data_IF_979221453026
#
_entry.id   IF_979221453026
#
_cell.length_a   1.000
_cell.length_b   1.000
_cell.length_c   1.000
_cell.angle_alpha   90.00
_cell.angle_beta   90.00
_cell.angle_gamma   90.00
#
_symmetry.space_group_name_H-M   'P 1'
#
loop_
_entity.id
_entity.type
_entity.pdbx_description
1 polymer ?
#
# COMPACT_ATOMS: atom_id res chain seq x y z
N UNK A 1 -9.31 11.15 7.57
CA UNK A 1 -7.94 10.09 7.81
C UNK A 1 -7.85 10.18 9.60
N UNK A 2 -8.06 9.05 9.75
CA UNK A 2 -7.64 8.51 11.29
C UNK A 2 -5.90 8.66 11.39
N UNK A 3 -5.50 9.40 12.43
CA UNK A 3 -4.09 9.27 11.91
C UNK A 3 -3.29 8.52 12.95
N UNK A 4 -3.02 7.35 12.43
CA UNK A 4 -2.32 6.31 13.31
C UNK A 4 -1.61 6.25 14.21
N UNK A 5 -2.18 6.14 15.67
CA UNK A 5 -0.84 6.24 16.77
C UNK A 5 0.00 4.95 16.65
N UNK A 6 1.17 5.42 16.85
CA UNK A 6 2.56 4.93 16.49
C UNK A 6 2.26 3.71 18.34
N UNK A 7 2.26 2.52 17.94
CA UNK A 7 2.45 1.68 19.08
C UNK A 7 3.56 2.26 19.94
N UNK A 8 2.83 1.83 21.51
CA UNK A 8 3.19 2.29 22.54
C UNK A 8 4.89 1.36 22.91
N UNK A 9 5.15 0.97 22.07
CA UNK A 9 6.48 0.08 22.65
C UNK A 9 7.82 1.16 22.99
N UNK A 10 8.43 0.95 23.79
CA UNK A 10 9.71 2.21 24.12
C UNK A 10 10.72 1.07 23.84
N UNK A 11 11.35 1.14 22.80
CA UNK A 11 12.49 0.69 22.36
C UNK A 11 13.68 1.62 21.88
N UNK A 12 14.56 1.75 23.00
CA UNK A 12 15.46 2.80 23.12
C UNK A 12 15.73 3.13 21.63
N UNK A 13 15.62 2.18 20.79
CA UNK A 13 16.39 2.28 19.34
C UNK A 13 15.96 3.60 18.76
N UNK A 14 13.72 3.68 18.85
CA UNK A 14 13.52 4.57 18.24
C UNK A 14 13.29 6.21 18.94
N UNK A 15 13.77 6.19 20.57
CA UNK A 15 14.15 7.17 20.36
C UNK A 15 15.43 8.37 20.59
N UNK A 16 16.36 7.38 20.24
CA UNK A 16 18.26 8.10 19.61
C UNK A 16 17.91 8.41 17.98
N UNK A 17 16.89 7.91 17.27
CA UNK A 17 16.45 8.53 16.09
C UNK A 17 15.61 9.77 16.07
N UNK A 18 15.26 10.15 16.54
CA UNK A 18 13.45 11.03 16.55
C UNK A 18 13.95 12.40 15.98
N UNK A 19 15.09 12.41 16.37
CA UNK A 19 15.68 14.05 15.90
C UNK A 19 16.56 14.42 14.23
N UNK A 20 16.66 13.36 14.11
CA UNK A 20 17.79 13.01 12.79
C UNK A 20 16.78 13.81 11.52
N UNK A 21 17.04 14.39 11.10
CA UNK A 21 16.42 15.06 9.57
C UNK A 21 17.95 15.12 8.68
N UNK A 22 17.27 14.66 7.29
CA UNK A 22 18.41 14.58 6.37
C UNK A 22 18.52 16.22 5.88
N UNK A 23 19.27 16.40 5.02
CA UNK A 23 19.82 17.77 4.44
C UNK A 23 17.74 17.65 3.49
N UNK A 24 17.56 17.09 2.88
CA UNK A 24 16.40 17.25 1.84
C UNK A 24 15.08 16.98 2.87
N UNK A 25 15.27 16.95 4.16
CA UNK A 25 14.03 17.24 5.26
C UNK A 25 13.85 15.90 5.47
N UNK A 26 13.98 14.58 4.74
CA UNK A 26 13.53 13.66 5.24
C UNK A 26 13.91 13.16 6.83
N UNK A 27 13.03 12.40 7.69
CA UNK A 27 13.30 12.06 9.35
C UNK A 27 13.80 10.51 9.36
N UNK A 28 14.49 10.41 9.86
CA UNK A 28 15.03 8.91 10.28
C UNK A 28 13.44 8.74 10.92
N UNK A 29 13.00 7.52 10.50
CA UNK A 29 12.09 6.73 11.14
C UNK A 29 11.94 4.83 11.31
N UNK A 30 11.74 4.42 12.52
CA UNK A 30 11.23 2.57 12.32
C UNK A 30 9.62 2.99 12.61
N UNK A 31 9.57 1.59 11.91
CA UNK A 31 7.81 1.37 12.14
C UNK A 31 8.56 -0.17 12.47
N UNK A 32 7.63 -0.27 13.76
CA UNK A 32 7.76 -1.78 13.85
C UNK A 32 6.35 -2.81 13.73
N UNK A 33 6.77 -3.95 13.44
CA UNK A 33 5.73 -4.70 13.23
C UNK A 33 5.13 -5.63 14.05
N UNK A 34 5.77 -5.74 15.64
CA UNK A 34 5.24 -6.24 16.69
C UNK A 34 4.13 -5.69 17.07
N UNK A 35 2.85 -5.93 17.37
CA UNK A 35 1.76 -5.03 18.11
C UNK A 35 0.95 -3.97 16.85
N UNK A 36 1.24 -3.96 15.79
CA UNK A 36 0.93 -3.55 14.78
C UNK A 36 -0.35 -3.34 14.92
N UNK A 37 -0.96 -1.85 14.39
CA UNK A 37 -2.91 -2.09 14.10
C UNK A 37 -3.25 -2.10 12.51
N UNK A 38 -3.84 -2.77 11.96
CA UNK A 38 -4.02 -2.76 10.63
C UNK A 38 -5.74 -1.90 10.56
N UNK A 39 -5.96 -1.19 9.69
CA UNK A 39 -6.52 0.03 10.16
C UNK A 39 -7.58 -0.94 8.49
N UNK A 40 -9.32 -0.46 8.72
CA UNK A 40 -9.70 -0.40 6.99
C UNK A 40 -9.11 1.02 6.33
N UNK A 41 -9.07 0.57 5.06
CA UNK A 41 -8.88 1.87 4.29
C UNK A 41 -9.95 1.68 2.30
N UNK A 42 -9.35 1.79 1.40
CA UNK A 42 -9.99 2.18 0.61
C UNK A 42 -10.95 1.08 -0.05
N UNK A 43 -10.58 -0.51 0.50
CA UNK A 43 -11.52 -1.67 -0.08
C UNK A 43 -12.03 -2.17 1.63
N UNK A 44 -12.74 -2.86 1.90
CA UNK A 44 -13.43 -3.34 2.84
C UNK A 44 -13.36 -4.68 2.81
N UNK A 45 -12.56 -4.98 1.61
CA UNK A 45 -11.71 -6.77 1.86
C UNK A 45 -10.51 -6.72 2.38
N UNK A 46 -10.23 -5.70 2.37
CA UNK A 46 -8.31 -5.08 2.60
C UNK A 46 -8.48 -4.43 4.21
N UNK A 47 -7.25 -4.75 4.91
CA UNK A 47 -6.48 -3.91 6.03
C UNK A 47 -5.10 -3.28 5.38
N UNK A 48 -5.34 -2.41 6.19
CA UNK A 48 -3.85 -1.48 5.93
C UNK A 48 -2.88 -1.18 7.12
N UNK A 49 -1.68 -1.15 7.19
CA UNK A 49 -0.53 -0.66 8.04
C UNK A 49 0.13 0.41 7.53
N UNK A 50 0.58 1.37 7.63
CA UNK A 50 0.78 2.53 7.61
C UNK A 50 2.84 2.35 8.55
N UNK A 51 3.57 2.12 7.16
CA UNK A 51 4.82 2.38 7.69
C UNK A 51 5.41 3.44 7.97
N UNK A 52 4.49 4.32 8.17
CA UNK A 52 5.35 5.93 8.96
C UNK A 52 5.79 6.95 7.66
N UNK A 53 5.65 6.20 6.76
CA UNK A 53 6.80 6.73 5.41
C UNK A 53 6.63 8.53 4.87
N UNK A 54 5.38 8.10 5.22
CA UNK A 54 4.38 9.70 4.40
C UNK A 54 4.90 10.44 5.26
N UNK A 55 5.03 10.69 7.21
CA UNK A 55 5.07 11.61 7.84
C UNK A 55 6.47 11.73 8.03
N UNK A 56 7.60 10.59 7.64
CA UNK A 56 9.21 10.93 7.45
C UNK A 56 9.59 11.42 6.04
N UNK A 57 8.56 11.72 5.25
CA UNK A 57 9.22 12.41 3.94
C UNK A 57 8.27 13.51 3.53
N UNK A 58 7.66 13.61 4.80
CA UNK A 58 7.13 15.09 4.14
C UNK A 58 6.12 14.73 3.12
N UNK A 59 5.25 13.60 3.20
CA UNK A 59 4.60 13.25 1.91
C UNK A 59 4.80 12.99 0.80
N UNK A 60 6.34 12.80 0.71
CA UNK A 60 6.69 12.17 -0.78
C UNK A 60 6.36 10.65 -0.63
N UNK A 61 6.64 10.47 -0.58
CA UNK A 61 6.50 8.69 -0.07
C UNK A 61 5.29 8.03 0.90
N UNK A 62 4.44 7.44 0.80
CA UNK A 62 3.89 6.94 0.97
C UNK A 62 4.25 5.01 1.18
N UNK A 63 4.01 4.30 2.01
CA UNK A 63 4.33 3.14 2.25
C UNK A 63 3.23 2.37 3.14
N UNK A 64 2.62 0.98 2.68
CA UNK A 64 1.94 0.76 3.56
C UNK A 64 1.90 -1.18 3.38
N UNK A 65 1.46 -2.05 4.66
CA UNK A 65 1.55 -3.65 4.12
C UNK A 65 0.35 -3.19 4.12
N UNK A 66 -0.71 -4.44 3.19
CA UNK A 66 -2.01 -4.29 3.24
C UNK A 66 -2.09 -6.34 2.96
N UNK A 67 -3.33 -6.45 3.83
CA UNK A 67 -3.21 -7.83 4.46
C UNK A 67 -5.17 -7.90 3.42
N UNK A 68 -5.47 -9.13 3.22
CA UNK A 68 -6.52 -9.71 3.06
C UNK A 68 -7.01 -9.58 4.03
N UNK A 69 -8.67 -9.38 4.30
CA UNK A 69 -9.48 -9.76 4.86
C UNK A 69 -10.26 -11.42 4.78
N UNK A 70 -9.48 -12.34 5.75
CA UNK A 70 -9.97 -13.95 5.61
C UNK A 70 -11.68 -13.82 5.05
N UNK A 71 -11.36 -15.06 4.10
CA UNK A 71 -13.51 -15.01 3.57
C UNK A 71 -13.67 -13.86 2.64
N UNK A 72 -13.33 -12.53 2.73
CA UNK A 72 -13.78 -11.84 1.61
C UNK A 72 -13.34 -11.71 0.80
N UNK A 73 -14.29 -11.41 -0.52
CA UNK A 73 -13.83 -11.87 -1.49
C UNK A 73 -14.85 -10.63 -2.61
N UNK A 74 -14.56 -9.74 -2.54
CA UNK A 74 -15.09 -8.78 -3.48
C UNK A 74 -14.02 -8.57 -4.38
N UNK A 75 -14.82 -8.06 -5.76
CA UNK A 75 -14.27 -7.33 -6.94
C UNK A 75 -14.11 -6.12 -6.60
N UNK A 76 -13.18 -5.31 -6.74
CA UNK A 76 -13.31 -3.66 -7.15
C UNK A 76 -13.75 -3.57 -8.53
N UNK A 77 -14.11 -1.92 -8.34
CA UNK A 77 -14.35 -1.45 -9.87
C UNK A 77 -13.20 -1.13 -10.47
N UNK A 78 -13.80 -1.13 -11.70
CA UNK A 78 -12.16 -0.82 -12.37
C UNK A 78 -11.96 0.87 -12.45
N UNK A 79 -10.72 1.12 -12.33
CA UNK A 79 -9.94 2.32 -11.27
C UNK A 79 -8.88 2.91 -11.87
N UNK A 80 -8.04 3.76 -11.39
CA UNK A 80 -7.25 4.62 -12.08
C UNK A 80 -6.46 5.40 -10.63
N UNK A 81 -5.24 5.23 -10.31
CA UNK A 81 -4.83 6.11 -9.75
C UNK A 81 -3.85 7.28 -10.16
N UNK A 82 -4.64 8.39 -9.69
CA UNK A 82 -3.47 9.92 -10.10
C UNK A 82 -1.83 9.64 -9.19
N UNK A 83 -0.84 9.28 -9.60
CA UNK A 83 0.20 9.60 -8.76
C UNK A 83 1.50 9.24 -9.64
N UNK A 84 2.32 9.81 -9.20
CA UNK A 84 3.90 9.41 -9.94
C UNK A 84 4.48 7.96 -10.23
N UNK A 85 3.91 7.73 -8.87
CA UNK A 85 4.86 5.90 -8.88
C UNK A 85 3.94 5.31 -7.59
N UNK A 86 3.90 3.51 -8.45
CA UNK A 86 3.20 2.89 -7.09
C UNK A 86 4.04 1.44 -7.41
N UNK A 87 4.07 0.97 -6.62
CA UNK A 87 5.08 -0.49 -6.85
C UNK A 87 4.24 -1.21 -5.45
N UNK A 88 3.44 -2.34 -6.38
CA UNK A 88 3.02 -3.53 -5.47
C UNK A 88 3.92 -4.91 -5.35
N UNK A 89 4.30 -5.30 -3.94
CA UNK A 89 5.50 -6.20 -3.69
C UNK A 89 4.94 -7.51 -2.88
N UNK A 90 4.13 -8.29 -3.05
CA UNK A 90 3.95 -9.70 -2.82
C UNK A 90 4.22 -10.63 -1.64
N UNK A 91 3.97 -10.12 -0.69
CA UNK A 91 5.00 -11.14 0.66
C UNK A 91 4.49 -12.85 1.14
N UNK A 92 3.16 -12.58 1.28
CA UNK A 92 2.49 -14.02 0.83
C UNK A 92 1.25 -14.11 0.73
N UNK A 93 0.70 -15.43 -0.15
CA UNK A 93 -0.69 -15.63 -0.81
C UNK A 93 -0.11 -15.18 -2.16
N UNK A 94 -1.76 -14.64 -2.87
CA UNK A 94 -1.70 -14.40 -4.26
C UNK A 94 -2.45 -13.12 -4.52
N UNK A 95 -2.61 -12.44 -5.77
CA UNK A 95 -3.52 -11.78 -5.97
C UNK A 95 -3.30 -11.26 -7.88
N UNK A 96 -4.64 -11.30 -7.87
CA UNK A 96 -5.10 -11.20 -8.88
C UNK A 96 -5.61 -10.01 -9.59
N UNK A 97 -5.02 -9.03 -10.99
CA UNK A 97 -5.59 -7.87 -11.28
C UNK A 97 -5.69 -8.25 -12.85
N UNK A 98 -6.69 -7.23 -13.38
CA UNK A 98 -6.83 -6.65 -14.96
C UNK A 98 -6.31 -5.78 -15.25
N UNK A 99 -5.26 -5.38 -15.92
CA UNK A 99 -5.09 -4.09 -16.25
C UNK A 99 -5.37 -4.04 -17.89
N UNK A 100 -5.64 -2.96 -18.46
CA UNK A 100 -5.93 -2.43 -19.29
C UNK A 100 -4.70 -2.15 -20.77
N UNK A 101 -4.89 -3.01 -21.53
CA UNK A 101 -3.26 -3.23 -22.74
C UNK A 101 -2.54 -4.01 -22.14
N UNK A 102 -2.79 -5.21 -20.69
CA UNK A 102 -1.81 -6.10 -20.86
C UNK A 102 -3.06 -7.45 -19.96
N UNK A 103 -4.15 -7.07 -19.90
CA UNK A 103 -5.01 -8.77 -19.32
C UNK A 103 -4.42 -8.47 -17.84
N UNK A 104 -4.88 -10.05 -17.57
CA UNK A 104 -5.09 -10.57 -16.04
C UNK A 104 -3.69 -10.93 -15.79
N UNK A 105 -3.10 -10.77 -14.56
CA UNK A 105 -2.11 -10.69 -13.78
C UNK A 105 -2.09 -11.30 -12.82
N UNK A 106 -1.81 -12.71 -12.11
CA UNK A 106 -1.59 -12.91 -10.86
C UNK A 106 -0.16 -13.06 -10.18
N UNK A 107 0.09 -11.94 -8.85
CA UNK A 107 1.46 -11.77 -8.34
C UNK A 107 1.15 -12.96 -7.33
N UNK A 108 2.75 -13.53 -6.98
CA UNK A 108 2.50 -14.61 -6.25
C UNK A 108 3.96 -13.70 -5.24
N UNK A 109 4.60 -14.81 -4.03
CA UNK A 109 5.20 -14.16 -3.16
C UNK A 109 6.49 -14.02 -4.05
N UNK A 110 6.90 -12.82 -3.24
CA UNK A 110 8.46 -12.42 -4.44
C UNK A 110 8.49 -11.47 -5.52
N UNK A 111 7.37 -11.97 -6.33
CA UNK A 111 6.92 -10.84 -7.28
C UNK A 111 6.37 -9.35 -7.24
N UNK A 112 6.89 -8.72 -7.79
CA UNK A 112 7.20 -7.09 -8.23
C UNK A 112 6.14 -6.36 -8.88
N UNK A 113 5.29 -5.59 -8.80
CA UNK A 113 4.80 -5.22 -9.88
C UNK A 113 4.77 -3.31 -9.72
N UNK A 114 5.41 -2.89 -10.99
CA UNK A 114 5.40 -1.41 -11.30
C UNK A 114 3.96 -1.22 -11.94
N UNK A 115 2.65 -0.69 -10.62
CA UNK A 115 1.91 0.02 -11.50
C UNK A 115 1.56 1.04 -12.15
N UNK A 116 1.68 0.84 -13.37
CA UNK A 116 2.52 2.37 -13.89
C UNK A 116 1.01 3.69 -13.77
N UNK A 117 1.78 4.51 -13.78
CA UNK A 117 0.44 6.08 -13.42
C UNK A 117 -0.73 5.78 -14.27
N UNK A 118 -2.08 5.85 -13.48
CA UNK A 118 -2.95 6.33 -14.51
C UNK A 118 -3.32 4.70 -15.20
N UNK A 119 -2.94 3.98 -15.54
CA UNK A 119 -3.04 2.31 -15.77
C UNK A 119 -4.39 2.25 -15.40
N UNK A 120 -5.63 1.90 -16.29
CA UNK A 120 -6.85 1.26 -15.34
C UNK A 120 -6.65 0.17 -14.99
N UNK A 121 -7.18 -0.49 -13.81
CA UNK A 121 -7.46 -1.68 -13.48
C UNK A 121 -8.21 -2.07 -12.64
N UNK A 122 -8.37 -3.34 -12.57
CA UNK A 122 -9.32 -4.42 -11.47
C UNK A 122 -8.66 -5.32 -10.88
N UNK A 123 -8.76 -5.03 -9.29
CA UNK A 123 -8.76 -6.19 -8.61
C UNK A 123 -9.47 -6.84 -8.73
N UNK A 124 -9.48 -8.33 -9.20
CA UNK A 124 -10.62 -9.27 -9.45
C UNK A 124 -10.09 -10.52 -8.71
N UNK A 125 -9.54 -11.09 -7.28
CA UNK A 125 -8.96 -11.93 -6.87
C UNK A 125 -7.95 -12.06 -5.78
N UNK A 126 -8.02 -12.63 -4.71
CA UNK A 126 -7.37 -12.69 -3.64
C UNK A 126 -7.14 -13.67 -2.96
N UNK A 127 -5.94 -14.84 -2.34
CA UNK A 127 -5.74 -15.38 -1.38
C UNK A 127 -6.45 -14.58 -0.23
N UNK A 128 -7.12 -16.13 1.08
CA UNK A 128 -7.12 -15.57 2.33
C UNK A 128 -6.06 -14.84 3.07
N UNK A 129 -4.82 -15.00 2.94
CA UNK A 129 -3.83 -14.99 3.37
C UNK A 129 -2.74 -14.02 2.75
N UNK A 130 -3.53 -13.30 1.97
CA UNK A 130 -2.41 -12.15 0.88
C UNK A 130 -2.28 -11.47 1.85
N UNK A 131 -0.63 -11.06 1.45
CA UNK A 131 0.04 -10.01 2.01
C UNK A 131 0.84 -9.49 1.61
N UNK A 132 0.70 -8.08 1.03
CA UNK A 132 1.70 -7.05 0.39
C UNK A 132 2.20 -6.06 0.88
N UNK A 133 3.16 -5.62 0.15
CA UNK A 133 3.86 -3.96 0.22
C UNK A 133 3.44 -2.84 -0.64
N UNK A 134 3.27 -2.25 -0.45
CA UNK A 134 2.62 -1.01 -1.56
C UNK A 134 3.14 0.81 -1.06
N UNK A 135 4.17 0.96 -2.26
CA UNK A 135 4.86 2.11 -2.13
C UNK A 135 4.61 3.07 -3.41
N UNK A 136 3.92 4.43 -2.95
CA UNK A 136 3.34 5.32 -3.44
C UNK A 136 4.34 6.52 -3.58
N UNK A 137 4.05 7.16 -4.40
CA UNK A 137 4.62 8.37 -4.68
C UNK A 137 3.91 9.63 -5.83
N UNK A 138 3.26 10.44 -4.46
CA UNK A 138 3.36 10.80 -3.06
C UNK A 138 2.69 10.27 -2.68
N UNK A 139 2.76 9.92 -1.13
CA UNK A 139 2.02 9.54 -0.32
C UNK A 139 0.15 9.65 -0.53
N UNK A 140 -0.39 10.82 -0.57
CA UNK A 140 -1.44 10.89 -0.59
C UNK A 140 -1.84 11.12 -2.53
N UNK A 141 -2.80 10.76 -2.39
CA UNK A 141 -3.27 11.09 -4.30
C UNK A 141 -4.32 10.32 -4.71
N UNK A 142 -5.11 10.68 -6.08
CA UNK A 142 -6.49 10.43 -5.89
C UNK A 142 -7.15 9.50 -6.72
N UNK A 143 -7.79 8.43 -6.17
CA UNK A 143 -8.52 7.27 -6.89
C UNK A 143 -9.59 7.50 -7.83
N UNK A 144 -9.46 7.31 -8.77
CA UNK A 144 -10.90 7.60 -9.64
C UNK A 144 -11.41 6.53 -10.37
N UNK A 145 -12.74 6.41 -10.31
CA UNK A 145 -13.71 5.36 -10.87
C UNK A 145 -13.53 5.72 -12.60
N UNK A 146 -13.14 4.66 -13.58
CA UNK A 146 -13.03 4.68 -15.13
C UNK A 146 -14.12 3.44 -15.21
N UNK A 147 -14.17 4.04 -16.85
CA UNK A 147 -14.99 2.42 -17.53
C UNK A 147 -14.34 1.59 -17.62
N UNK A 148 -14.82 0.40 -18.09
CA UNK A 148 -13.53 -0.90 -18.59
C UNK A 148 -13.26 -0.51 -19.72
N UNK A 149 -11.93 -0.89 -19.80
CA UNK A 149 -10.97 -0.92 -21.57
C UNK A 149 -11.57 -1.45 -22.36
N UNK A 150 -12.11 -0.50 -23.86
CA UNK A 150 -12.54 -1.55 -24.61
C UNK A 150 -12.05 -2.30 -25.20
N UNK A 151 -12.34 -3.64 -25.16
CA UNK A 151 -11.73 -4.78 -25.25
C UNK A 151 -10.59 -5.05 -27.01
#
# INVERSE_FOLDING_TARGET
MAKARAPKGSDADTDLARDYVAPNGMKFSISRGKGAEYLAGLRNYMVYRDLGLAASTNGRVGANIVKAVPGSKERSPWYMHLLDFQLVFVLRGWIKFNYENVGEVTLYPGDCINQAPTIRHIEIDHSDDYEGIEITMPAEFRTVGVTPPEG
#
